data_IF_035007350640
#
_entry.id   IF_035007350640
#
_cell.length_a   1.000
_cell.length_b   1.000
_cell.length_c   1.000
_cell.angle_alpha   90.00
_cell.angle_beta   90.00
_cell.angle_gamma   90.00
#
_symmetry.space_group_name_H-M   'P 1'
#
loop_
_entity.id
_entity.type
_entity.pdbx_description
1 polymer ?
#
# COMPACT_ATOMS: atom_id res chain seq x y z
N UNK A 1 -2.45 16.06 1.24
CA UNK A 1 -1.10 15.37 1.34
C UNK A 1 -1.55 14.11 0.72
N UNK A 2 -0.36 13.71 0.31
CA UNK A 2 -0.26 12.44 -1.11
C UNK A 2 0.28 11.44 0.10
N UNK A 3 0.13 10.07 -0.06
CA UNK A 3 0.50 9.00 0.65
C UNK A 3 0.32 7.90 -0.73
N UNK A 4 1.95 6.93 -0.39
CA UNK A 4 1.72 5.45 -1.25
C UNK A 4 1.04 4.28 -0.28
N UNK A 5 -0.16 3.80 -0.81
CA UNK A 5 -0.44 2.94 -0.41
C UNK A 5 0.01 1.75 -0.64
N UNK A 6 0.40 0.57 -0.10
CA UNK A 6 0.63 -0.67 -0.64
C UNK A 6 -0.48 -1.93 -0.32
N UNK A 7 0.41 -2.62 -0.83
CA UNK A 7 -0.73 -3.96 -0.86
C UNK A 7 -1.05 -4.48 0.43
N UNK A 8 -0.57 -4.85 1.58
CA UNK A 8 -0.69 -4.82 2.80
C UNK A 8 -2.11 -3.69 3.40
N UNK A 9 -2.08 -2.41 3.11
CA UNK A 9 -3.45 -1.74 3.30
C UNK A 9 -4.54 -2.13 2.80
N UNK A 10 -4.30 -2.74 1.71
CA UNK A 10 -5.39 -3.64 0.89
C UNK A 10 -6.25 -4.58 1.07
N UNK A 11 -5.59 -5.45 1.52
CA UNK A 11 -5.27 -6.89 2.35
C UNK A 11 -6.00 -6.43 3.35
N UNK A 12 -5.81 -5.66 4.79
CA UNK A 12 -6.32 -4.87 5.61
C UNK A 12 -7.50 -4.58 5.52
N UNK A 13 -7.44 -4.08 4.50
CA UNK A 13 -9.23 -3.38 4.31
C UNK A 13 -10.10 -4.46 3.99
N UNK A 14 -9.52 -5.20 3.32
CA UNK A 14 -10.58 -6.33 2.41
C UNK A 14 -11.02 -7.49 3.67
N UNK A 15 -9.94 -7.47 4.83
CA UNK A 15 -10.57 -8.42 5.51
C UNK A 15 -11.46 -8.09 6.59
N UNK A 16 -10.96 -6.75 7.04
CA UNK A 16 -11.70 -5.82 7.93
C UNK A 16 -12.44 -4.58 7.57
N UNK A 17 -13.10 -4.32 7.01
CA UNK A 17 -13.84 -3.34 6.12
C UNK A 17 -14.13 -2.56 6.85
N UNK A 18 -14.79 -2.87 8.56
CA UNK A 18 -14.89 -2.00 9.26
C UNK A 18 -14.22 -1.09 10.58
N UNK A 19 -12.56 -1.88 9.58
CA UNK A 19 -11.58 -1.67 10.51
C UNK A 19 -11.27 -0.26 10.69
N UNK A 20 -9.79 0.00 11.53
CA UNK A 20 -9.12 1.39 11.47
C UNK A 20 -9.03 1.89 9.58
N UNK A 21 -7.61 0.90 8.97
CA UNK A 21 -7.33 0.66 7.85
C UNK A 21 -8.03 1.07 7.17
N UNK A 22 -9.28 0.55 6.67
CA UNK A 22 -10.33 0.81 5.85
C UNK A 22 -10.51 2.05 5.64
N UNK A 23 -11.02 2.94 7.22
CA UNK A 23 -11.70 3.89 7.55
C UNK A 23 -10.89 5.01 6.83
N UNK A 24 -9.31 4.65 7.22
CA UNK A 24 -8.31 5.79 6.78
C UNK A 24 -8.17 5.65 5.00
N UNK A 25 -8.21 4.52 4.67
CA UNK A 25 -8.20 4.29 3.12
C UNK A 25 -9.44 5.09 2.40
N UNK A 26 -10.67 5.53 3.00
CA UNK A 26 -11.78 5.62 2.41
C UNK A 26 -11.32 7.45 2.87
N UNK A 27 -10.41 7.71 3.58
CA UNK A 27 -10.81 9.27 3.77
C UNK A 27 -9.69 9.96 2.69
N UNK A 28 -11.03 10.43 1.43
CA UNK A 28 -10.00 11.15 0.24
C UNK A 28 -10.37 12.55 0.20
N UNK A 29 -10.61 13.73 1.54
CA UNK A 29 -10.70 14.87 1.23
C UNK A 29 -8.86 15.18 1.64
N UNK A 30 -8.73 14.26 2.66
CA UNK A 30 -7.37 14.85 3.50
C UNK A 30 -6.03 14.26 2.62
N UNK A 31 -6.24 13.00 2.14
CA UNK A 31 -5.07 12.10 1.54
C UNK A 31 -5.38 12.05 0.40
N UNK A 32 -4.41 12.10 -0.40
CA UNK A 32 -4.63 11.72 -2.04
C UNK A 32 -3.74 10.09 -1.98
N UNK A 33 -4.37 8.80 -2.05
CA UNK A 33 -4.23 8.20 -2.44
C UNK A 33 -3.28 7.72 -3.44
N UNK A 34 -1.85 7.29 -3.61
CA UNK A 34 -1.73 6.52 -5.38
C UNK A 34 -0.89 5.57 -4.90
N UNK A 35 -0.67 4.53 -5.81
CA UNK A 35 -0.12 3.34 -6.34
C UNK A 35 0.70 3.05 -7.21
N UNK A 36 1.13 1.86 -7.66
CA UNK A 36 1.79 1.50 -8.66
C UNK A 36 0.91 0.37 -9.46
N UNK A 37 1.17 0.05 -10.51
CA UNK A 37 0.20 -0.73 -11.36
C UNK A 37 0.68 -1.97 -10.43
N UNK A 38 1.80 -2.49 -10.38
CA UNK A 38 1.95 -3.92 -9.29
C UNK A 38 1.02 -4.01 -8.35
N UNK A 39 0.09 -3.02 -8.09
CA UNK A 39 -0.65 -3.49 -6.85
C UNK A 39 -1.71 -4.28 -7.19
N UNK A 40 -2.31 -4.06 -8.09
CA UNK A 40 -3.57 -4.95 -8.71
C UNK A 40 -3.58 -6.29 -9.51
N UNK A 41 -2.19 -6.38 -9.61
CA UNK A 41 -1.60 -7.85 -9.86
C UNK A 41 -1.71 -8.54 -8.58
N UNK A 42 -0.95 -7.93 -7.76
CA UNK A 42 -0.43 -8.44 -6.39
C UNK A 42 -1.73 -8.44 -5.29
N UNK A 43 -2.91 -7.84 -5.58
CA UNK A 43 -4.09 -8.15 -4.64
C UNK A 43 -4.97 -9.05 -5.24
N UNK A 44 -4.99 -9.24 -6.74
CA UNK A 44 -6.07 -10.15 -7.27
C UNK A 44 -5.14 -11.45 -6.95
N UNK A 45 -3.98 -11.38 -6.88
CA UNK A 45 -3.62 -12.73 -6.91
C UNK A 45 -3.95 -13.59 -5.68
N UNK A 46 -3.97 -12.71 -4.37
CA UNK A 46 -4.37 -12.98 -2.94
C UNK A 46 -5.95 -13.10 -2.67
N UNK A 47 -6.72 -12.69 -4.02
CA UNK A 47 -8.14 -12.94 -3.29
C UNK A 47 -8.58 -14.20 -2.72
N UNK A 48 -8.06 -15.41 -3.26
CA UNK A 48 -7.89 -16.79 -3.04
C UNK A 48 -7.93 -16.57 -1.29
N UNK A 49 -6.41 -16.50 -1.23
CA UNK A 49 -5.93 -16.44 0.47
C UNK A 49 -6.67 -15.51 1.64
N UNK A 50 -7.34 -14.50 1.32
CA UNK A 50 -8.25 -13.79 1.88
C UNK A 50 -9.60 -14.41 1.73
N UNK A 51 -9.93 -14.88 0.80
CA UNK A 51 -11.26 -15.96 0.93
C UNK A 51 -11.19 -16.86 1.86
N UNK A 52 -10.16 -17.69 1.89
CA UNK A 52 -10.07 -18.97 2.94
C UNK A 52 -9.82 -17.84 4.51
N UNK A 53 -9.22 -17.14 4.38
CA UNK A 53 -9.03 -16.35 5.89
C UNK A 53 -10.66 -15.82 6.60
N UNK A 54 -11.16 -15.41 5.69
CA UNK A 54 -12.38 -15.58 6.08
C UNK A 54 -13.56 -16.67 6.06
N UNK A 55 -13.08 -17.65 6.44
CA UNK A 55 -13.84 -18.81 5.78
C UNK A 55 -15.10 -18.66 4.99
N UNK A 56 -14.45 -18.10 3.89
CA UNK A 56 -15.69 -18.34 2.68
C UNK A 56 -16.60 -17.78 2.27
N UNK A 57 -17.12 -16.65 3.41
CA UNK A 57 -18.28 -15.76 3.95
C UNK A 57 -17.84 -14.90 2.89
N UNK A 58 -17.20 -14.48 1.85
CA UNK A 58 -17.37 -13.69 0.82
C UNK A 58 -16.75 -14.57 -0.28
N UNK A 59 -17.48 -14.54 -1.42
CA UNK A 59 -16.58 -15.02 -2.76
C UNK A 59 -15.57 -14.11 -2.86
N UNK A 60 -14.83 -14.51 -4.04
CA UNK A 60 -14.29 -14.01 -5.02
C UNK A 60 -14.36 -13.08 -5.86
N UNK A 61 -15.62 -13.08 -6.07
CA UNK A 61 -16.28 -11.92 -6.93
C UNK A 61 -16.79 -10.67 -6.07
N UNK A 62 -17.05 -11.08 -4.99
CA UNK A 62 -17.37 -9.86 -3.75
C UNK A 62 -15.85 -9.34 -3.21
N UNK A 63 -15.07 -10.26 -3.25
CA UNK A 63 -13.36 -9.92 -2.64
C UNK A 63 -13.25 -8.55 -3.96
N UNK A 64 -12.97 -9.58 -5.17
CA UNK A 64 -13.11 -8.27 -6.11
C UNK A 64 -13.79 -7.32 -6.74
N UNK A 65 -14.93 -7.18 -6.25
CA UNK A 65 -15.40 -5.92 -5.90
C UNK A 65 -15.64 -4.72 -5.42
N UNK A 66 -15.40 -5.54 -4.12
CA UNK A 66 -14.67 -4.75 -2.94
C UNK A 66 -13.91 -3.86 -2.86
N UNK A 67 -12.28 -4.66 -3.93
CA UNK A 67 -10.79 -4.40 -3.97
C UNK A 67 -11.26 -2.62 -5.23
N UNK A 68 -12.13 -3.09 -5.96
CA UNK A 68 -12.82 -2.09 -6.90
C UNK A 68 -12.72 -0.99 -6.93
N UNK A 69 -13.78 -1.13 -5.44
CA UNK A 69 -14.73 0.03 -4.49
C UNK A 69 -13.80 0.97 -4.01
N UNK A 70 -12.53 0.32 -3.24
CA UNK A 70 -11.70 1.04 -2.57
C UNK A 70 -10.68 1.36 -3.67
N UNK A 71 -10.36 0.83 -4.59
CA UNK A 71 -9.41 1.91 -5.49
C UNK A 71 -10.10 2.82 -6.14
N UNK A 72 -11.53 3.15 -6.06
CA UNK A 72 -12.30 4.30 -7.26
C UNK A 72 -11.59 5.73 -6.71
N UNK A 73 -10.93 6.80 -7.62
CA UNK A 73 -10.32 7.78 -7.35
C UNK A 73 -8.76 7.84 -6.72
N UNK A 74 -8.03 6.69 -6.90
CA UNK A 74 -6.89 6.35 -6.54
C UNK A 74 -6.39 6.41 -7.75
N UNK A 75 -5.49 7.32 -8.34
CA UNK A 75 -4.65 7.42 -9.31
C UNK A 75 -3.38 5.85 -9.52
N UNK A 76 -3.52 5.44 -10.27
CA UNK A 76 -2.56 3.85 -10.44
C UNK A 76 -1.44 4.23 -11.53
N UNK A 77 -0.22 4.06 -11.04
CA UNK A 77 0.70 5.01 -11.63
C UNK A 77 1.60 3.86 -12.22
N UNK A 78 2.11 3.73 -13.77
CA UNK A 78 2.16 2.21 -14.79
C UNK A 78 4.12 2.37 -14.00
N UNK A 79 4.34 1.40 -13.79
CA UNK A 79 5.64 0.86 -13.35
C UNK A 79 6.60 1.43 -14.80
N UNK A 80 6.35 1.14 -15.34
CA UNK A 80 7.16 1.38 -17.15
C UNK A 80 7.41 2.73 -17.03
N UNK A 81 6.56 3.52 -16.57
CA UNK A 81 6.45 5.45 -16.97
C UNK A 81 7.74 5.48 -16.05
N UNK A 82 8.11 4.71 -14.52
CA UNK A 82 9.25 5.35 -13.91
C UNK A 82 10.85 5.11 -14.18
N UNK A 83 11.62 6.41 -14.12
CA UNK A 83 12.82 6.41 -14.36
C UNK A 83 13.29 4.99 -14.02
N UNK A 84 14.26 4.75 -14.68
CA UNK A 84 15.23 3.54 -14.98
C UNK A 84 16.09 3.26 -13.38
N UNK A 85 16.22 4.79 -13.55
CA UNK A 85 17.70 4.49 -12.40
C UNK A 85 16.87 4.39 -10.64
N UNK A 86 15.85 4.80 -10.90
CA UNK A 86 14.64 4.80 -9.53
C UNK A 86 14.35 2.95 -9.62
N UNK A 87 13.96 2.27 -10.86
CA UNK A 87 13.83 1.09 -10.41
C UNK A 87 14.82 0.36 -10.19
N UNK A 88 16.12 0.43 -10.44
CA UNK A 88 17.08 0.12 -10.71
C UNK A 88 17.65 0.04 -9.10
N UNK A 89 17.71 1.36 -8.29
CA UNK A 89 18.06 1.53 -6.89
C UNK A 89 16.62 1.10 -5.99
N UNK A 90 15.43 1.05 -6.52
CA UNK A 90 14.57 0.29 -5.67
C UNK A 90 14.72 -1.02 -5.12
N UNK A 91 15.19 -1.88 -6.49
CA UNK A 91 15.97 -3.02 -6.40
C UNK A 91 16.53 -3.24 -5.55
N UNK A 92 17.45 -2.43 -5.75
CA UNK A 92 19.14 -2.86 -4.42
C UNK A 92 18.70 -2.58 -3.22
N UNK A 93 17.84 -1.67 -3.06
CA UNK A 93 17.04 -1.30 -1.16
C UNK A 93 16.76 -2.12 -1.05
N UNK A 94 15.73 -3.51 -1.41
CA UNK A 94 14.99 -4.51 -0.96
C UNK A 94 15.59 -5.58 -1.13
N UNK A 95 16.94 -5.54 -2.29
CA UNK A 95 16.96 -7.14 -2.47
C UNK A 95 17.52 -8.13 -1.62
N UNK A 96 17.78 -7.51 -0.07
CA UNK A 96 18.15 -8.50 1.29
C UNK A 96 16.84 -8.95 1.92
N UNK A 97 15.68 -7.39 1.82
CA UNK A 97 14.16 -7.44 2.97
C UNK A 97 12.91 -7.90 1.87
N UNK A 98 12.65 -7.76 1.07
CA UNK A 98 11.91 -8.39 0.62
C UNK A 98 11.88 -7.60 -1.38
N UNK A 99 12.20 -9.19 -2.74
CA UNK A 99 12.42 -8.37 -3.93
C UNK A 99 11.05 -7.74 -4.52
N UNK A 100 10.11 -8.57 -3.83
CA UNK A 100 8.74 -7.77 -4.83
C UNK A 100 8.31 -6.65 -4.35
N UNK A 101 8.93 -6.19 -3.09
CA UNK A 101 8.29 -4.71 -2.87
C UNK A 101 8.95 -3.33 -3.43
N UNK A 102 9.64 -4.33 -4.08
CA UNK A 102 10.38 -2.55 -5.26
C UNK A 102 9.39 -1.84 -5.86
N UNK A 103 8.49 -2.34 -6.25
CA UNK A 103 7.25 -1.23 -6.71
C UNK A 103 7.21 0.01 -6.74
N UNK A 104 6.83 -0.21 -5.00
CA UNK A 104 6.57 0.80 -4.12
C UNK A 104 7.52 1.57 -3.63
N UNK A 105 8.82 1.21 -3.59
CA UNK A 105 10.09 1.99 -3.49
C UNK A 105 10.55 2.32 -4.77
N UNK A 106 10.06 2.03 -5.63
CA UNK A 106 10.34 2.52 -6.96
C UNK A 106 9.78 4.38 -7.04
N UNK A 107 7.91 4.13 -6.90
CA UNK A 107 7.52 5.06 -6.83
C UNK A 107 7.76 6.22 -5.40
N UNK A 108 7.71 5.76 -4.38
CA UNK A 108 8.17 6.31 -3.48
C UNK A 108 9.68 7.38 -3.84
N UNK A 109 10.55 6.82 -4.57
CA UNK A 109 12.17 7.46 -5.05
C UNK A 109 11.91 8.61 -6.11
N UNK A 110 10.42 8.17 -7.07
CA UNK A 110 10.07 9.00 -7.87
C UNK A 110 9.56 10.20 -7.50
N UNK A 111 8.05 9.92 -6.70
CA UNK A 111 7.53 11.31 -6.69
C UNK A 111 7.79 11.98 -5.04
N UNK A 112 8.31 11.19 -4.16
CA UNK A 112 9.16 11.89 -2.82
C UNK A 112 7.79 11.96 -2.12
N UNK A 113 7.04 10.93 -1.66
CA UNK A 113 5.94 10.71 -1.15
C UNK A 113 6.22 9.46 0.16
N UNK A 114 6.04 9.94 0.97
CA UNK A 114 6.30 8.31 1.87
C UNK A 114 4.97 7.51 2.08
N UNK A 115 5.33 6.11 1.88
CA UNK A 115 4.55 5.01 1.88
C UNK A 115 4.02 4.39 3.03
N UNK A 116 2.99 4.46 3.13
CA UNK A 116 2.26 3.41 3.87
C UNK A 116 1.85 2.05 3.74
N UNK A 117 2.50 1.80 4.74
CA UNK A 117 2.79 0.49 4.40
C UNK A 117 2.50 -0.40 5.75
N UNK A 118 1.72 -1.93 5.98
CA UNK A 118 1.27 -2.65 7.00
C UNK A 118 1.93 -3.70 7.27
N UNK A 119 3.16 -4.06 6.07
CA UNK A 119 4.10 -4.86 6.34
C UNK A 119 5.17 -4.60 7.28
N UNK A 120 5.43 -5.52 8.50
CA UNK A 120 6.29 -4.57 9.64
C UNK A 120 7.45 -5.38 9.38
N UNK A 121 8.00 -6.03 8.67
CA UNK A 121 9.19 -6.64 8.20
C UNK A 121 9.97 -6.09 7.10
N UNK A 122 9.26 -5.41 5.89
CA UNK A 122 9.57 -4.57 5.01
C UNK A 122 9.75 -3.36 6.26
N UNK A 123 9.24 -2.45 6.45
CA UNK A 123 9.32 -1.28 7.26
C UNK A 123 10.93 -1.87 8.07
N UNK A 124 10.79 -2.77 9.06
CA UNK A 124 12.22 -3.14 10.17
C UNK A 124 13.24 -2.80 8.92
N UNK A 125 13.48 -3.88 8.46
CA UNK A 125 14.65 -4.53 7.45
C UNK A 125 15.23 -3.35 6.61
N UNK A 126 13.89 -1.89 6.46
CA UNK A 126 14.73 -1.25 5.59
C UNK A 126 14.96 0.21 6.27
N UNK A 127 14.28 0.37 7.92
CA UNK A 127 14.82 1.07 9.13
C UNK A 127 16.26 0.71 9.42
N UNK A 128 16.36 -0.73 9.58
CA UNK A 128 17.94 -1.26 9.76
C UNK A 128 18.84 -0.74 9.25
N UNK A 129 18.26 -0.47 7.48
CA UNK A 129 19.19 0.02 6.37
C UNK A 129 19.82 2.13 6.03
N UNK A 130 18.48 2.37 7.22
CA UNK A 130 18.59 4.11 7.24
C UNK A 130 17.15 4.11 6.24
N UNK A 131 16.50 3.75 5.76
CA UNK A 131 15.32 4.06 5.28
C UNK A 131 14.20 4.11 5.48
N UNK A 132 14.15 4.36 7.35
CA UNK A 132 12.49 4.57 8.31
C UNK A 132 11.94 5.51 7.68
N UNK A 133 12.62 6.24 7.23
CA UNK A 133 11.93 7.99 6.60
C UNK A 133 11.11 7.96 5.52
N UNK A 134 11.42 6.57 4.56
CA UNK A 134 10.51 6.60 3.32
C UNK A 134 8.72 6.07 3.97
N UNK A 135 8.67 5.48 5.19
CA UNK A 135 7.19 5.46 5.65
C UNK A 135 6.34 6.62 6.64
N UNK A 136 5.18 6.53 6.08
CA UNK A 136 4.43 6.93 7.27
C UNK A 136 3.53 5.92 7.67
N UNK A 137 3.02 6.15 9.42
CA UNK A 137 2.73 4.57 10.49
C UNK A 137 1.03 5.08 9.96
N UNK A 138 0.43 4.27 10.49
CA UNK A 138 -1.36 3.97 10.25
C UNK A 138 -1.36 5.61 11.45
N UNK A 139 -0.50 5.44 12.49
CA UNK A 139 -0.53 6.04 14.04
C UNK A 139 -0.55 7.85 13.25
N UNK A 140 -0.04 8.06 12.44
CA UNK A 140 0.83 9.35 12.19
C UNK A 140 -0.24 10.05 10.99
N UNK A 141 -0.97 8.69 10.49
CA UNK A 141 -2.19 9.12 9.76
C UNK A 141 -3.05 9.46 10.05
N UNK A 142 -3.40 8.72 11.87
CA UNK A 142 -4.65 8.70 11.90
C UNK A 142 -4.67 10.00 13.21
N UNK A 143 -3.70 10.72 13.60
CA UNK A 143 -3.52 11.80 14.05
C UNK A 143 -3.69 12.80 13.21
N UNK A 144 -3.35 13.10 11.84
CA UNK A 144 -3.50 14.06 11.06
C UNK A 144 -4.92 14.09 10.89
N UNK A 145 -5.59 13.07 10.76
CA UNK A 145 -6.80 12.87 10.36
C UNK A 145 -7.64 13.24 11.47
N UNK A 146 -7.64 13.14 12.46
CA UNK A 146 -8.56 13.35 13.63
C UNK A 146 -8.33 14.11 15.33
N UNK A 147 -6.88 15.20 14.32
CA UNK A 147 -6.24 15.94 15.80
C UNK A 147 -7.24 17.56 15.05
N UNK A 148 -7.88 17.51 16.51
CA UNK A 148 -8.24 18.70 16.81
C UNK A 148 -7.42 19.75 16.42
N UNK A 149 -8.06 20.65 16.00
CA UNK A 149 -7.16 21.90 15.83
C UNK A 149 -7.79 22.48 17.34
#
# INVERSE_FOLDING_TARGET
>A
MIVIADSNIFYSALISPEGTTASILRERKRIQFVAPDYLIDEVNGHLLRIKNYLNEEKTIKQLSKDFKELLRGIPIIPLDSLEKENLLKAQQIVKEVDKDDYPFIALHLEIKHKIWSGDKELRKGLTAKGYGHFFVTTEELRQKLYKKQ
#
